data_IF_202766957669
#
_entry.id   IF_202766957669
#
_cell.length_a   1.000
_cell.length_b   1.000
_cell.length_c   1.000
_cell.angle_alpha   90.00
_cell.angle_beta   90.00
_cell.angle_gamma   90.00
#
_symmetry.space_group_name_H-M   'P 1'
#
loop_
_entity.id
_entity.type
_entity.pdbx_description
1 polymer ?
#
# COMPACT_ATOMS: atom_id res chain seq x y z
N UNK A 1 0.98 19.36 -10.88
CA UNK A 1 0.99 18.65 -9.34
C UNK A 1 -0.66 17.51 -9.60
N UNK A 2 -0.09 16.16 -9.43
CA UNK A 2 -0.86 15.14 -10.29
C UNK A 2 -1.02 14.08 -8.87
N UNK A 3 -1.94 13.35 -9.36
CA UNK A 3 -2.51 12.09 -7.81
C UNK A 3 -2.96 11.21 -8.88
N UNK A 4 -1.64 9.72 -8.84
CA UNK A 4 -2.14 8.44 -8.98
C UNK A 4 -2.45 8.11 -7.82
N UNK A 5 -3.60 7.02 -8.22
CA UNK A 5 -4.28 6.54 -7.46
C UNK A 5 -4.42 4.66 -7.39
N UNK A 6 -4.03 3.88 -6.50
CA UNK A 6 -3.95 2.54 -6.95
C UNK A 6 -5.32 2.05 -5.94
N UNK A 7 -6.36 1.12 -6.56
CA UNK A 7 -6.95 1.11 -5.23
C UNK A 7 -7.91 -0.61 -5.49
N UNK A 8 -8.03 -0.59 -4.28
CA UNK A 8 -8.59 -1.88 -4.38
C UNK A 8 -7.36 -3.04 -4.66
N UNK A 9 -6.20 -2.86 -4.37
CA UNK A 9 -5.40 -4.10 -4.62
C UNK A 9 -5.14 -5.49 -3.59
N UNK A 10 -5.38 -6.65 -3.97
CA UNK A 10 -6.06 -7.15 -2.83
C UNK A 10 -5.10 -8.47 -3.08
N UNK A 11 -4.53 -8.70 -1.75
CA UNK A 11 -3.48 -9.70 -1.22
C UNK A 11 -4.37 -10.85 -0.22
N UNK A 12 -3.71 -11.94 0.15
CA UNK A 12 -3.58 -13.08 0.99
C UNK A 12 -1.92 -12.76 2.06
N UNK A 13 -2.21 -12.50 3.09
CA UNK A 13 -1.35 -12.35 3.99
C UNK A 13 -1.43 -12.85 4.98
N UNK A 14 -0.38 -12.82 5.83
CA UNK A 14 -0.58 -13.02 7.36
C UNK A 14 0.45 -12.11 8.69
N UNK A 15 0.35 -10.79 8.61
CA UNK A 15 -0.27 -9.54 9.27
C UNK A 15 -1.23 -10.11 10.23
N UNK A 16 0.09 -10.01 11.89
CA UNK A 16 -1.57 -10.11 12.74
C UNK A 16 -0.56 -10.08 14.26
N UNK A 17 -0.85 -9.35 15.22
CA UNK A 17 -0.53 -9.75 16.68
C UNK A 17 -0.41 -11.20 17.19
N UNK A 18 -1.69 -11.74 17.07
CA UNK A 18 -2.36 -13.63 17.14
C UNK A 18 -1.30 -13.95 16.34
N UNK A 19 -1.21 -15.33 16.94
CA UNK A 19 -0.19 -16.65 16.20
C UNK A 19 -1.20 -16.97 15.28
N UNK A 20 -2.62 -17.28 15.69
CA UNK A 20 -3.43 -17.77 14.22
C UNK A 20 -3.78 -16.83 13.50
N UNK A 21 -3.17 -15.45 13.39
CA UNK A 21 -3.51 -14.70 12.14
C UNK A 21 -2.12 -15.09 11.19
N UNK A 22 -0.99 -15.11 11.80
CA UNK A 22 0.46 -15.27 11.28
C UNK A 22 0.27 -17.47 10.56
N UNK A 23 -0.78 -17.77 10.86
CA UNK A 23 -0.41 -19.30 10.48
C UNK A 23 -1.56 -19.46 9.44
N UNK A 24 -2.89 -18.96 9.80
CA UNK A 24 -4.29 -19.07 8.82
C UNK A 24 -4.33 -18.12 8.00
N UNK A 25 -3.76 -17.02 8.39
CA UNK A 25 -3.33 -15.90 7.02
C UNK A 25 -5.00 -14.75 7.00
N UNK A 26 -5.32 -13.99 6.31
CA UNK A 26 -6.30 -13.12 5.99
C UNK A 26 -6.09 -12.56 4.48
N UNK A 27 -7.27 -11.78 4.30
CA UNK A 27 -7.80 -11.22 2.93
C UNK A 27 -7.09 -9.72 3.16
N UNK A 28 -6.64 -9.12 2.58
CA UNK A 28 -6.40 -7.49 2.96
C UNK A 28 -6.64 -6.86 1.14
N UNK A 29 -6.76 -5.32 1.29
CA UNK A 29 -7.02 -4.88 0.62
C UNK A 29 -5.95 -3.52 1.09
N UNK A 30 -5.31 -2.99 -0.38
CA UNK A 30 -4.39 -1.87 0.11
C UNK A 30 -4.71 -0.73 -0.81
N UNK A 31 -4.93 0.56 -0.83
CA UNK A 31 -5.20 1.28 -1.29
C UNK A 31 -4.01 2.67 -1.44
N UNK A 32 -3.47 2.68 -2.15
CA UNK A 32 -2.18 3.96 -2.64
C UNK A 32 -2.60 5.31 -2.93
N UNK A 33 -1.98 5.81 -2.82
CA UNK A 33 -2.24 7.47 -2.75
C UNK A 33 -1.32 8.11 -3.51
N UNK A 34 -0.54 8.44 -4.61
CA UNK A 34 0.91 9.30 -4.80
C UNK A 34 0.63 10.67 -5.54
N UNK A 35 1.37 11.62 -4.47
CA UNK A 35 1.03 12.77 -4.74
C UNK A 35 2.50 12.96 -5.78
N UNK A 36 2.62 13.53 -7.30
CA UNK A 36 3.56 13.61 -8.02
C UNK A 36 3.29 14.72 -9.05
N UNK A 37 4.29 15.10 -9.52
CA UNK A 37 4.26 16.41 -10.61
C UNK A 37 3.61 15.21 -11.79
N UNK A 38 2.84 15.51 -12.68
CA UNK A 38 2.52 14.68 -13.79
C UNK A 38 2.55 15.43 -14.62
N UNK A 39 2.81 16.73 -14.41
CA UNK A 39 2.56 17.81 -16.15
C UNK A 39 3.67 17.05 -16.91
N UNK A 40 5.14 17.14 -17.21
CA UNK A 40 5.29 16.44 -18.24
C UNK A 40 5.48 15.29 -18.76
N UNK A 41 4.91 14.44 -17.80
CA UNK A 41 4.19 13.18 -18.71
C UNK A 41 3.22 13.92 -19.42
N UNK A 42 2.07 14.73 -18.90
CA UNK A 42 0.69 14.66 -19.64
C UNK A 42 1.27 15.32 -20.86
N UNK A 43 2.38 16.02 -21.00
CA UNK A 43 2.68 16.86 -22.44
C UNK A 43 3.70 15.56 -23.52
N UNK A 44 4.50 15.12 -22.51
CA UNK A 44 5.12 13.96 -24.06
C UNK A 44 4.86 12.71 -23.66
N UNK A 45 3.70 12.38 -23.22
CA UNK A 45 3.19 11.23 -23.67
C UNK A 45 4.54 10.15 -23.47
N UNK A 46 5.56 10.25 -22.74
CA UNK A 46 6.63 9.58 -22.48
C UNK A 46 6.41 8.66 -20.97
N UNK A 47 6.69 7.40 -21.17
CA UNK A 47 7.00 6.66 -19.94
C UNK A 47 8.14 6.81 -18.67
N UNK A 48 9.03 7.39 -19.30
CA UNK A 48 10.07 7.77 -18.32
C UNK A 48 9.79 9.19 -17.93
N UNK A 49 9.08 9.97 -18.30
CA UNK A 49 8.36 11.20 -17.57
C UNK A 49 7.20 11.50 -16.07
N UNK A 50 7.37 9.57 -16.48
CA UNK A 50 6.26 9.29 -15.20
C UNK A 50 6.63 8.84 -14.14
N UNK A 51 5.66 8.60 -13.22
CA UNK A 51 6.22 7.52 -11.87
C UNK A 51 5.46 6.38 -12.42
N UNK A 52 6.26 4.94 -12.66
CA UNK A 52 5.71 3.93 -13.28
C UNK A 52 5.07 3.33 -11.76
N UNK A 53 4.05 3.39 -12.15
CA UNK A 53 2.58 3.05 -10.67
C UNK A 53 2.67 1.44 -11.23
N UNK A 54 3.34 0.92 -11.70
CA UNK A 54 3.35 -0.81 -12.22
C UNK A 54 5.06 -1.04 -10.94
N UNK A 55 5.68 -0.26 -11.10
CA UNK A 55 6.72 -0.60 -10.12
C UNK A 55 6.09 -0.28 -8.51
N UNK A 56 5.27 1.05 -8.38
CA UNK A 56 4.50 1.15 -7.12
C UNK A 56 3.80 -0.42 -6.48
N UNK A 57 2.98 -0.77 -7.66
CA UNK A 57 2.28 -2.22 -7.55
C UNK A 57 3.20 -2.94 -6.73
N UNK A 58 4.49 -3.43 -7.58
CA UNK A 58 5.45 -4.70 -7.31
C UNK A 58 5.92 -4.39 -5.85
N UNK A 59 6.45 -3.01 -5.17
CA UNK A 59 6.95 -2.55 -3.91
C UNK A 59 5.63 -2.79 -2.74
N UNK A 60 4.16 -2.93 -2.95
CA UNK A 60 3.42 -2.80 -2.32
C UNK A 60 2.87 -4.80 -2.13
N UNK A 61 3.12 -5.34 -3.27
CA UNK A 61 3.05 -6.31 -3.15
C UNK A 61 4.18 -7.54 -2.03
N UNK A 62 5.40 -7.02 -2.83
CA UNK A 62 7.10 -7.41 -2.09
C UNK A 62 6.47 -7.23 -0.82
N UNK A 63 6.26 -5.86 -0.07
CA UNK A 63 5.81 -5.86 0.92
C UNK A 63 5.08 -6.61 2.20
N UNK A 64 3.81 -6.70 1.56
CA UNK A 64 2.79 -7.01 2.18
C UNK A 64 3.09 -8.84 2.49
N UNK A 65 4.35 -9.82 1.35
CA UNK A 65 4.48 -11.18 1.50
C UNK A 65 5.12 -11.32 2.72
N UNK A 66 5.77 -9.87 3.09
CA UNK A 66 6.61 -9.58 4.86
C UNK A 66 5.70 -9.72 5.63
N UNK A 67 5.47 -10.51 6.57
CA UNK A 67 4.33 -10.78 7.86
C UNK A 67 4.88 -9.51 8.98
N UNK A 68 3.93 -9.01 9.41
CA UNK A 68 3.96 -7.99 10.82
C UNK A 68 3.35 -8.31 11.47
N UNK A 69 3.49 -7.85 12.93
CA UNK A 69 2.42 -8.03 13.40
C UNK A 69 1.31 -6.69 13.64
N UNK A 70 1.54 -5.52 13.13
CA UNK A 70 0.82 -4.49 13.09
C UNK A 70 1.13 -3.96 12.04
N UNK A 71 -0.56 -3.49 11.10
CA UNK A 71 0.01 -2.79 9.81
C UNK A 71 0.08 -1.60 9.53
N UNK A 72 0.31 -1.01 10.92
CA UNK A 72 1.42 0.10 10.70
C UNK A 72 2.55 0.02 10.47
N UNK A 73 3.16 -0.80 10.91
CA UNK A 73 4.79 -1.46 10.67
C UNK A 73 4.35 -1.61 9.05
N UNK A 74 3.73 -2.43 8.51
CA UNK A 74 3.26 -3.03 7.26
C UNK A 74 3.87 -1.53 6.37
N UNK A 75 2.58 -0.65 6.87
CA UNK A 75 2.24 0.48 5.92
C UNK A 75 4.03 1.40 5.74
N UNK A 76 4.34 1.22 7.05
CA UNK A 76 5.58 2.24 7.22
C UNK A 76 6.85 1.94 6.37
N UNK A 77 7.06 0.64 5.72
CA UNK A 77 7.69 -0.35 5.17
C UNK A 77 7.72 0.11 3.83
N UNK A 78 6.11 0.00 3.22
CA UNK A 78 5.71 0.39 1.95
C UNK A 78 6.05 1.69 1.36
N UNK A 79 5.59 3.22 2.56
CA UNK A 79 5.62 3.93 2.07
C UNK A 79 7.77 4.72 2.29
N UNK A 80 8.53 3.87 3.02
CA UNK A 80 9.87 4.20 3.02
C UNK A 80 10.23 3.63 1.97
N UNK A 81 9.49 2.32 1.06
CA UNK A 81 10.25 1.83 -0.07
C UNK A 81 10.03 2.39 -1.32
N UNK A 82 8.69 3.50 -1.16
CA UNK A 82 7.88 4.13 -2.46
C UNK A 82 9.06 5.25 -2.41
N UNK A 83 9.62 6.05 -1.09
CA UNK A 83 10.32 6.86 -1.25
C UNK A 83 11.54 6.74 -1.84
N UNK A 84 11.84 5.93 -1.46
CA UNK A 84 12.98 5.56 -2.11
C UNK A 84 13.74 5.25 -3.57
N UNK A 85 12.24 4.94 -3.98
CA UNK A 85 12.14 4.47 -5.66
C UNK A 85 11.70 5.68 -6.19
N UNK A 86 10.95 6.45 -6.15
CA UNK A 86 10.60 7.29 -6.54
C UNK A 86 11.15 8.92 -6.24
N UNK A 87 11.67 9.27 -6.93
CA UNK A 87 12.38 10.80 -6.36
C UNK A 87 11.37 12.16 -6.41
N UNK A 88 10.52 11.52 -7.43
CA UNK A 88 9.62 12.70 -8.11
C UNK A 88 8.07 12.69 -6.55
N UNK A 89 8.44 11.77 -5.99
CA UNK A 89 7.45 11.71 -4.89
C UNK A 89 6.84 12.65 -3.93
N UNK A 90 6.12 13.86 -3.89
CA UNK A 90 5.96 14.36 -2.95
C UNK A 90 4.99 14.34 -1.51
N UNK A 91 4.45 13.66 -1.75
CA UNK A 91 3.17 12.79 -0.84
C UNK A 91 3.08 11.63 -0.83
N UNK A 92 2.82 10.53 0.06
CA UNK A 92 2.11 9.14 -0.01
C UNK A 92 1.47 8.89 1.04
N UNK A 93 0.13 8.17 0.66
CA UNK A 93 -0.74 7.78 1.83
C UNK A 93 -1.24 6.39 1.11
N UNK A 94 -0.75 5.46 2.40
CA UNK A 94 -1.30 3.72 2.20
C UNK A 94 -2.61 3.62 3.20
N UNK A 95 -3.66 3.10 2.28
CA UNK A 95 -4.81 2.42 3.56
C UNK A 95 -4.58 0.63 3.14
N UNK A 96 -3.46 0.28 4.38
CA UNK A 96 -3.92 -1.28 4.36
C UNK A 96 -5.39 -1.41 5.11
N UNK A 97 -5.96 -2.40 4.68
CA UNK A 97 -7.90 -2.85 4.90
C UNK A 97 -7.73 -4.45 5.44
N UNK A 98 -7.91 -4.66 6.76
CA UNK A 98 -8.06 -6.21 7.03
C UNK A 98 -9.30 -6.77 6.83
N UNK A 99 -9.90 -7.54 6.22
CA UNK A 99 -11.01 -8.19 5.81
C UNK A 99 -11.18 -8.91 7.00
N UNK A 100 -12.91 -9.12 7.71
CA UNK A 100 -13.33 -9.59 8.71
C UNK A 100 -12.47 -10.19 9.78
N UNK A 101 -11.87 -8.81 10.58
CA UNK A 101 -10.70 -9.16 11.29
C UNK A 101 -11.94 -10.08 12.39
N UNK A 102 -10.92 -10.61 13.00
CA UNK A 102 -11.09 -11.45 14.26
C UNK A 102 -11.44 -10.49 15.80
N UNK A 103 -12.41 -9.99 15.82
CA UNK A 103 -12.43 -9.08 17.20
C UNK A 103 -13.53 -9.05 17.75
N UNK A 104 -14.64 -10.58 17.86
CA UNK A 104 -15.47 -10.92 18.54
C UNK A 104 -16.56 -10.76 18.10
N UNK A 105 -16.96 -9.93 16.68
CA UNK A 105 -18.44 -9.15 16.26
C UNK A 105 -17.98 -9.59 14.67
N UNK A 106 -19.31 -9.07 14.05
CA UNK A 106 -18.89 -8.94 12.61
C UNK A 106 -18.57 -8.13 12.02
N UNK A 107 -17.57 -7.59 11.46
CA UNK A 107 -17.10 -6.39 11.08
C UNK A 107 -16.26 -6.98 9.45
N UNK A 108 -16.85 -5.59 8.95
CA UNK A 108 -16.17 -6.07 7.20
C UNK A 108 -14.59 -6.04 7.49
N UNK A 109 -14.08 -4.97 8.41
CA UNK A 109 -13.27 -4.60 7.72
C UNK A 109 -12.17 -3.35 8.55
N UNK A 110 -11.17 -3.56 9.21
CA UNK A 110 -10.62 -2.64 10.03
C UNK A 110 -9.47 -2.01 9.17
N UNK A 111 -8.69 -0.77 8.99
CA UNK A 111 -8.16 -0.04 7.94
C UNK A 111 -7.36 0.79 8.98
N UNK A 112 -6.04 1.05 8.56
CA UNK A 112 -4.58 2.09 8.94
C UNK A 112 -4.69 2.41 7.86
N UNK A 113 -4.62 3.64 7.84
CA UNK A 113 -3.62 5.00 7.05
C UNK A 113 -2.76 5.64 7.55
N UNK A 114 -1.87 5.68 6.87
CA UNK A 114 -0.61 6.20 6.97
C UNK A 114 -0.20 7.50 6.00
N UNK A 115 0.50 8.71 6.38
CA UNK A 115 0.74 9.60 5.31
C UNK A 115 2.26 9.78 5.31
N UNK A 116 2.89 9.90 4.59
CA UNK A 116 4.12 10.54 4.76
C UNK A 116 4.81 11.51 3.50
#
# INVERSE_FOLDING_TARGET
>A
MGIIEIEGMEFYAYHGHFAEEQVVGNRFIVDLTLFTDCGKAAVSDDLKDALNYQVAYLIVKEEMANSSRLLEHVAARILDRLYREFESLEKAKVKISKMNPPMGGQIEKVSVTLEK
#
